data_IF_906228635813
#
_entry.id   IF_906228635813
#
_cell.length_a   1.000
_cell.length_b   1.000
_cell.length_c   1.000
_cell.angle_alpha   90.00
_cell.angle_beta   90.00
_cell.angle_gamma   90.00
#
_symmetry.space_group_name_H-M   'P 1'
#
loop_
_entity.id
_entity.type
_entity.pdbx_description
1 polymer ?
#
# COMPACT_ATOMS: atom_id res chain seq x y z
N UNK A 1 5.46 -14.08 11.45
CA UNK A 1 5.95 -13.73 9.81
C UNK A 1 4.85 -14.05 8.97
N UNK A 2 4.61 -13.07 8.39
CA UNK A 2 3.79 -12.62 6.88
C UNK A 2 4.17 -12.38 5.80
N UNK A 3 4.60 -13.25 4.81
CA UNK A 3 4.75 -13.71 3.76
C UNK A 3 3.89 -12.91 2.43
N UNK A 4 4.58 -11.80 1.76
CA UNK A 4 4.50 -11.51 0.48
C UNK A 4 5.44 -12.04 -0.21
N UNK A 5 5.33 -12.11 -1.56
CA UNK A 5 6.48 -12.38 -2.83
C UNK A 5 7.55 -11.07 -2.75
N UNK A 6 7.01 -9.68 -1.91
CA UNK A 6 7.36 -8.39 -2.15
C UNK A 6 7.91 -8.26 -0.77
N UNK A 7 7.62 -8.64 0.53
CA UNK A 7 7.32 -7.58 1.79
C UNK A 7 7.43 -8.57 2.86
N UNK A 8 8.62 -8.63 3.80
CA UNK A 8 7.81 -8.93 5.37
C UNK A 8 8.06 -7.62 5.90
N UNK A 9 7.32 -7.81 7.59
CA UNK A 9 7.64 -6.73 8.50
C UNK A 9 7.25 -8.00 10.11
N UNK A 10 8.40 -7.13 10.92
CA UNK A 10 7.92 -7.37 12.23
C UNK A 10 6.84 -7.19 12.34
N UNK A 11 5.47 -7.50 12.88
CA UNK A 11 4.39 -6.86 13.57
C UNK A 11 4.91 -6.36 14.96
N UNK A 12 4.66 -5.06 14.83
CA UNK A 12 4.57 -4.31 16.18
C UNK A 12 6.42 -3.90 16.28
N UNK A 13 7.51 -4.15 15.35
CA UNK A 13 8.60 -4.09 15.50
C UNK A 13 9.23 -2.79 14.82
N UNK A 14 10.56 -2.60 14.67
CA UNK A 14 10.94 -2.08 13.61
C UNK A 14 11.81 -1.97 12.38
N UNK A 15 11.56 -3.67 12.07
CA UNK A 15 12.52 -3.90 10.53
C UNK A 15 11.30 -4.38 9.74
N UNK A 16 11.19 -3.72 8.57
CA UNK A 16 10.88 -4.12 7.48
C UNK A 16 11.59 -4.40 6.31
N UNK A 17 11.56 -5.93 5.58
CA UNK A 17 12.34 -5.84 4.85
C UNK A 17 11.42 -5.95 2.83
N UNK A 18 11.70 -5.41 2.08
CA UNK A 18 11.55 -5.33 0.64
C UNK A 18 12.41 -5.98 -0.07
N UNK A 19 11.68 -6.53 -1.31
CA UNK A 19 12.55 -7.10 -2.05
C UNK A 19 13.49 -6.18 -2.88
N UNK A 20 14.09 -6.19 -3.48
CA UNK A 20 15.23 -5.57 -4.25
C UNK A 20 14.87 -4.85 -5.29
N UNK A 21 13.82 -5.70 -5.77
CA UNK A 21 13.10 -4.56 -7.46
C UNK A 21 12.15 -3.86 -6.65
N UNK A 22 11.51 -3.66 -5.51
CA UNK A 22 10.44 -2.48 -4.86
C UNK A 22 11.35 -1.59 -4.16
N UNK A 23 12.62 -2.15 -3.60
CA UNK A 23 13.71 -1.15 -2.83
C UNK A 23 14.38 0.17 -4.25
N UNK A 24 14.44 -0.94 -5.08
CA UNK A 24 15.09 -0.13 -6.68
C UNK A 24 14.24 0.95 -7.06
N UNK A 25 12.74 0.63 -7.04
CA UNK A 25 11.75 1.44 -7.45
C UNK A 25 11.45 2.57 -6.68
N UNK A 26 11.35 1.90 -5.71
CA UNK A 26 10.75 3.60 -4.61
C UNK A 26 12.18 4.38 -4.66
N UNK A 27 13.35 4.25 -4.46
CA UNK A 27 14.86 4.46 -4.71
C UNK A 27 14.60 6.02 -6.09
N UNK A 28 14.10 5.28 -7.13
CA UNK A 28 14.11 5.60 -8.60
C UNK A 28 12.93 7.17 -8.33
N UNK A 29 12.31 6.55 -8.03
CA UNK A 29 11.08 7.03 -7.43
C UNK A 29 11.73 8.52 -7.03
N UNK A 30 11.85 8.66 -6.37
CA UNK A 30 12.12 9.16 -4.42
C UNK A 30 13.64 10.34 -4.84
N UNK A 31 14.58 9.89 -5.63
CA UNK A 31 16.11 10.25 -5.96
C UNK A 31 16.21 10.53 -7.45
N UNK A 32 15.64 9.89 -8.20
CA UNK A 32 16.03 10.21 -10.07
C UNK A 32 15.04 10.97 -10.48
N UNK A 33 13.82 11.07 -10.01
CA UNK A 33 12.59 11.77 -10.40
C UNK A 33 11.58 11.08 -12.16
N UNK A 34 12.30 9.77 -11.50
CA UNK A 34 11.48 8.61 -12.34
C UNK A 34 10.03 7.36 -11.77
N UNK A 35 9.18 8.05 -12.14
CA UNK A 35 8.18 7.56 -11.78
C UNK A 35 7.99 6.15 -12.54
N UNK A 36 8.50 5.84 -13.76
CA UNK A 36 8.35 4.53 -14.51
C UNK A 36 7.16 3.92 -14.50
N UNK A 37 7.26 2.86 -14.53
CA UNK A 37 5.96 2.35 -14.96
C UNK A 37 4.94 2.52 -13.96
N UNK A 38 3.60 3.06 -14.40
CA UNK A 38 2.42 3.42 -13.00
C UNK A 38 2.12 2.25 -11.98
N UNK A 39 1.93 0.97 -12.94
CA UNK A 39 1.52 -0.58 -12.00
C UNK A 39 2.48 -0.75 -10.93
N UNK A 40 3.68 -0.87 -11.63
CA UNK A 40 5.21 -1.00 -10.69
C UNK A 40 4.79 -0.23 -9.65
N UNK A 41 5.19 1.39 -10.05
CA UNK A 41 5.51 1.76 -9.03
C UNK A 41 4.31 2.13 -7.63
N UNK A 42 2.61 2.11 -8.32
CA UNK A 42 1.60 1.99 -7.64
C UNK A 42 1.97 0.93 -6.24
N UNK A 43 2.22 -0.13 -6.66
CA UNK A 43 2.78 -1.83 -6.26
C UNK A 43 3.71 -1.23 -5.34
N UNK A 44 4.83 -0.80 -5.53
CA UNK A 44 5.90 -0.85 -5.08
C UNK A 44 5.61 0.32 -3.67
N UNK A 45 4.76 1.15 -4.00
CA UNK A 45 4.10 2.39 -2.62
C UNK A 45 3.01 1.66 -1.67
N UNK A 46 2.13 0.55 -2.62
CA UNK A 46 1.39 -0.29 -1.91
C UNK A 46 2.06 -0.88 -0.88
N UNK A 47 3.15 -1.64 -0.78
CA UNK A 47 3.58 -2.64 -0.40
C UNK A 47 4.54 -1.99 0.64
N UNK A 48 5.74 -0.69 0.48
CA UNK A 48 5.97 -0.29 1.40
C UNK A 48 5.06 0.46 2.43
N UNK A 49 3.64 0.77 2.31
CA UNK A 49 2.48 1.14 3.17
C UNK A 49 1.72 0.03 3.78
N UNK A 50 1.92 -1.19 3.35
CA UNK A 50 1.02 -2.62 4.05
C UNK A 50 2.58 -2.48 5.04
N UNK A 51 3.46 -2.67 4.69
CA UNK A 51 4.69 -3.62 5.59
C UNK A 51 5.04 -2.25 6.99
N UNK A 52 4.67 -1.13 6.48
CA UNK A 52 4.26 0.05 7.33
C UNK A 52 3.08 0.10 8.61
N UNK A 53 2.01 -0.93 8.39
CA UNK A 53 1.16 -1.01 8.98
C UNK A 53 1.01 -2.26 9.66
N UNK A 54 2.28 -3.37 9.31
CA UNK A 54 2.59 -4.41 10.04
C UNK A 54 3.59 -3.77 11.39
N UNK A 55 4.73 -2.62 11.06
CA UNK A 55 5.34 -2.45 12.04
C UNK A 55 4.45 -1.51 13.19
N UNK A 56 3.34 -0.94 12.61
CA UNK A 56 2.15 -0.69 13.85
C UNK A 56 1.60 -1.45 14.69
N UNK A 57 2.02 -2.25 14.35
CA UNK A 57 0.88 -3.51 15.25
C UNK A 57 -0.28 -4.00 14.59
N UNK A 58 -0.64 -3.59 12.78
CA UNK A 58 -1.70 -4.50 12.34
C UNK A 58 -1.20 -5.79 12.25
N UNK A 59 -2.13 -7.27 12.82
CA UNK A 59 -1.63 -8.59 12.08
C UNK A 59 -2.46 -8.97 11.31
N UNK A 60 -3.69 -8.48 10.52
CA UNK A 60 -4.55 -9.04 9.38
C UNK A 60 -4.00 -8.42 7.94
N UNK A 61 -3.65 -9.31 7.53
CA UNK A 61 -3.03 -8.89 5.92
C UNK A 61 -4.57 -8.11 5.36
N UNK A 62 -5.83 -8.54 4.78
CA UNK A 62 -6.70 -7.76 4.28
C UNK A 62 -6.82 -6.44 5.17
N UNK A 63 -6.85 -6.31 6.48
CA UNK A 63 -7.18 -5.09 6.84
C UNK A 63 -5.74 -4.06 6.70
N UNK A 64 -4.45 -4.59 6.69
CA UNK A 64 -3.37 -4.37 6.20
C UNK A 64 -3.21 -2.95 5.17
N UNK A 65 -3.86 -4.62 3.80
CA UNK A 65 -3.70 -3.66 2.83
C UNK A 65 -4.95 -2.80 2.43
N UNK A 66 -6.04 -2.83 3.02
CA UNK A 66 -7.12 -1.51 3.51
C UNK A 66 -6.70 -0.38 3.61
N UNK A 67 -6.01 -0.05 4.86
CA UNK A 67 -4.87 0.73 4.98
C UNK A 67 -3.29 1.48 4.47
N UNK A 68 -3.13 0.52 3.87
CA UNK A 68 -2.23 0.34 2.85
C UNK A 68 -2.14 1.35 1.48
N UNK A 69 -3.81 0.82 1.06
CA UNK A 69 -4.06 1.58 -0.32
C UNK A 69 -4.44 3.37 0.18
N UNK A 70 -5.14 3.79 1.87
CA UNK A 70 -4.95 4.64 1.83
C UNK A 70 -4.41 5.46 2.58
N UNK A 71 -2.99 4.46 3.18
CA UNK A 71 -1.73 5.54 3.42
C UNK A 71 -0.50 5.67 2.25
N UNK A 72 -1.18 4.97 1.43
CA UNK A 72 0.22 4.89 0.32
C UNK A 72 -0.01 6.06 -0.81
N UNK A 73 -1.25 6.94 -0.71
CA UNK A 73 -1.44 8.25 -1.12
C UNK A 73 -0.75 9.54 -0.67
N UNK A 74 -0.39 9.18 0.58
CA UNK A 74 0.35 10.13 1.72
C UNK A 74 2.22 9.61 1.38
N UNK A 75 2.56 8.15 1.14
CA UNK A 75 3.87 8.11 1.21
C UNK A 75 4.13 8.37 -0.51
N UNK A 76 3.18 8.39 -1.06
CA UNK A 76 3.33 8.21 -2.63
C UNK A 76 3.94 9.77 -2.71
N UNK A 77 3.01 10.52 -2.03
CA UNK A 77 4.02 12.35 -2.43
C UNK A 77 4.71 12.48 -1.60
N UNK A 78 4.74 11.74 -0.67
CA UNK A 78 6.98 12.35 0.32
C UNK A 78 7.59 11.79 -0.72
N UNK A 79 7.19 11.07 -1.36
CA UNK A 79 8.45 9.81 -2.60
C UNK A 79 8.54 10.83 -3.71
N UNK A 80 7.72 12.59 -3.85
CA UNK A 80 7.84 12.95 -5.24
C UNK A 80 6.70 12.83 -6.01
N UNK A 81 5.59 11.84 -6.25
CA UNK A 81 4.39 12.27 -6.53
C UNK A 81 3.60 13.33 -6.79
N UNK A 82 2.47 13.84 -7.19
CA UNK A 82 1.28 14.66 -7.26
C UNK A 82 0.41 14.06 -6.69
N UNK A 83 -0.66 14.78 -5.57
CA UNK A 83 -1.14 13.93 -5.18
C UNK A 83 -2.53 13.46 -5.64
N UNK A 84 -2.66 13.68 -6.71
CA UNK A 84 -3.62 13.02 -8.19
C UNK A 84 -2.91 12.41 -8.53
N UNK A 85 -1.66 11.89 -8.77
CA UNK A 85 -0.95 10.82 -9.77
C UNK A 85 -1.05 9.63 -8.38
N UNK A 86 -0.40 9.84 -7.05
CA UNK A 86 -0.69 8.67 -5.70
C UNK A 86 -2.11 8.35 -5.75
N UNK A 87 -3.34 9.46 -5.75
CA UNK A 87 -4.62 8.80 -5.13
C UNK A 87 -5.08 8.08 -6.54
N UNK A 88 -4.33 8.44 -7.76
CA UNK A 88 -5.01 7.70 -8.99
C UNK A 88 -4.21 5.95 -8.73
N UNK A 89 -2.98 6.20 -8.20
CA UNK A 89 -1.84 5.05 -8.31
C UNK A 89 -2.98 4.01 -7.44
N UNK A 90 -3.50 4.62 -6.21
CA UNK A 90 -3.86 3.97 -5.00
C UNK A 90 -5.35 3.36 -5.00
N UNK A 91 -6.35 4.11 -5.85
CA UNK A 91 -7.31 3.56 -6.48
C UNK A 91 -7.58 1.88 -7.49
N UNK A 92 -6.51 2.10 -8.27
CA UNK A 92 -6.16 0.88 -8.85
C UNK A 92 -5.32 -0.32 -8.35
N UNK A 93 -4.73 0.13 -7.49
CA UNK A 93 -4.14 -1.09 -6.49
C UNK A 93 -5.29 -1.63 -5.91
N UNK A 94 -6.36 -0.72 -5.42
CA UNK A 94 -7.75 -1.32 -4.42
C UNK A 94 -8.52 -1.85 -5.66
N UNK A 95 -8.82 -1.24 -6.40
CA UNK A 95 -9.81 -2.15 -7.66
C UNK A 95 -9.13 -3.37 -7.77
N UNK A 96 -8.17 -3.74 -8.34
CA UNK A 96 -7.42 -4.84 -8.51
C UNK A 96 -7.40 -5.98 -7.53
N UNK A 97 -7.13 -5.12 -6.43
CA UNK A 97 -7.07 -6.02 -4.96
C UNK A 97 -8.09 -7.64 -4.91
N UNK A 98 -9.18 -7.44 -5.19
CA UNK A 98 -9.63 -8.62 -5.43
C UNK A 98 -9.33 -10.05 -6.84
N UNK A 99 -8.65 -9.45 -7.45
CA UNK A 99 -8.10 -10.25 -8.73
C UNK A 99 -6.96 -10.57 -8.60
N UNK A 100 -5.99 -9.65 -7.53
CA UNK A 100 -4.60 -10.38 -6.97
C UNK A 100 -4.99 -10.91 -6.18
N UNK A 101 -5.50 -10.65 -5.15
CA UNK A 101 -5.99 -12.04 -3.54
C UNK A 101 -6.62 -13.38 -3.97
N UNK A 102 -6.73 -13.58 -5.60
CA UNK A 102 -7.11 -14.92 -5.78
C UNK A 102 -6.10 -15.81 -5.71
N UNK A 103 -4.93 -15.73 -5.49
CA UNK A 103 -4.13 -16.84 -5.25
C UNK A 103 -3.57 -16.73 -4.04
N UNK A 104 -4.20 -15.49 -3.23
CA UNK A 104 -3.53 -15.19 -1.88
C UNK A 104 -4.82 -14.58 -0.82
N UNK A 105 -6.12 -15.56 -0.69
CA UNK A 105 -6.93 -14.58 -0.15
C UNK A 105 -7.29 -14.20 0.87
N UNK A 106 -5.98 -14.06 1.80
CA UNK A 106 -5.71 -13.63 3.21
C UNK A 106 -5.37 -11.70 2.64
N UNK A 107 -5.07 -11.82 1.90
CA UNK A 107 -4.91 -10.26 1.39
C UNK A 107 -6.21 -9.62 0.70
N UNK A 108 -7.21 -10.58 0.68
CA UNK A 108 -8.65 -9.56 0.44
C UNK A 108 -8.58 -8.43 1.10
N UNK A 109 -9.03 -7.25 1.27
CA UNK A 109 -9.35 -6.43 2.00
C UNK A 109 -11.00 -6.94 1.77
N UNK A 110 -11.11 -6.81 3.38
CA UNK A 110 -12.61 -6.69 3.65
C UNK A 110 -13.51 -5.98 3.49
N UNK A 111 -15.07 -6.40 2.83
CA UNK A 111 -16.06 -5.32 2.38
C UNK A 111 -16.29 -3.96 2.94
N UNK A 112 -15.61 -3.73 4.43
CA UNK A 112 -15.42 -2.46 5.04
C UNK A 112 -14.86 -1.64 4.78
N UNK A 113 -14.17 -1.80 3.89
CA UNK A 113 -12.65 -0.83 2.67
C UNK A 113 -13.33 0.02 2.08
N UNK A 114 -13.92 0.50 2.36
CA UNK A 114 -14.78 1.67 1.22
C UNK A 114 -14.70 2.88 2.55
N UNK A 115 -15.36 3.93 1.53
CA UNK A 115 -15.39 5.03 1.79
C UNK A 115 -16.72 5.40 2.89
N UNK A 116 -16.32 5.96 4.31
CA UNK A 116 -17.24 6.16 5.46
C UNK A 116 -17.42 4.77 5.84
N UNK A 117 -16.35 3.97 5.42
CA UNK A 117 -16.50 2.52 6.03
C UNK A 117 -15.72 2.17 7.42
N UNK A 118 -16.01 0.96 8.25
CA UNK A 118 -15.29 1.15 9.48
C UNK A 118 -13.63 1.19 9.17
N UNK A 119 -13.11 0.68 8.58
CA UNK A 119 -11.41 0.52 8.04
C UNK A 119 -11.20 2.35 7.23
N UNK A 120 -11.87 2.79 6.72
CA UNK A 120 -11.84 4.11 6.27
C UNK A 120 -11.12 5.09 7.70
N UNK A 121 -9.50 5.51 7.23
CA UNK A 121 -9.00 6.21 8.45
C UNK A 121 -8.84 7.77 8.23
N UNK A 122 -10.37 8.48 7.40
CA UNK A 122 -10.44 9.80 7.58
C UNK A 122 -11.94 9.76 7.26
N UNK A 123 -12.72 9.47 7.76
CA UNK A 123 -14.22 9.02 7.65
C UNK A 123 -14.72 10.60 7.67
N UNK A 124 -15.50 10.49 6.43
CA UNK A 124 -16.27 11.95 6.27
C UNK A 124 -15.37 12.46 5.50
N UNK A 125 -14.30 12.49 4.99
CA UNK A 125 -13.18 13.37 4.38
C UNK A 125 -13.63 13.32 2.81
N UNK A 126 -14.26 12.25 2.15
CA UNK A 126 -14.34 12.19 0.50
C UNK A 126 -13.05 12.02 0.11
N UNK A 127 -12.03 11.36 0.89
CA UNK A 127 -10.43 11.60 0.27
C UNK A 127 -10.28 9.63 -0.04
N UNK A 128 -11.22 8.58 0.32
CA UNK A 128 -11.32 7.50 0.27
C UNK A 128 -10.60 7.52 -0.97
N UNK A 129 -9.70 6.35 -1.01
CA UNK A 129 -8.48 5.09 -0.38
C UNK A 129 -7.26 6.60 0.12
#
# INVERSE_FOLDING_TARGET
IVQHADGVAEVGGSNAYLTPAICFRLRRLAFEDDEGSFSQTARAIAVLAHEAWHLKGETNEGIANCYAFQSGVEIGQRLGLSAETAARMMRQQLADNATFARSAPEYLAPSDCRDGGRLDLRPGSGRFP
#
